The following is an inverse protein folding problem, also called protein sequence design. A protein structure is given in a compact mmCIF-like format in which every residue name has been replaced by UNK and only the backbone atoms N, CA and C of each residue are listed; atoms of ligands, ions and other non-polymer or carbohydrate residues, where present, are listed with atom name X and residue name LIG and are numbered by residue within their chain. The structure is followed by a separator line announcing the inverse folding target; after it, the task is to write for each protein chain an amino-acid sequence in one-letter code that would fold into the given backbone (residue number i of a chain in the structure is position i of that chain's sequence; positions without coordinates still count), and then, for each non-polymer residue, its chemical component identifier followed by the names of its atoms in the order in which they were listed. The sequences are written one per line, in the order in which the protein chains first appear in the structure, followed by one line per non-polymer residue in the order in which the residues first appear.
data_IF_702940121398
#
_entry.id   IF_702940121398
#
_cell.length_a   1.000
_cell.length_b   1.000
_cell.length_c   1.000
_cell.angle_alpha   90.00
_cell.angle_beta   90.00
_cell.angle_gamma   90.00
#
_symmetry.space_group_name_H-M   'P 1'
#
loop_
_entity.id
_entity.type
_entity.pdbx_description
1 polymer ?
#
# COMPACT_ATOMS: atom_id res chain seq x y z
N UNK A 1 2.92 13.31 -2.53
CA UNK A 1 1.34 12.45 -2.73
C UNK A 1 0.30 12.12 -1.54
N UNK A 2 0.50 12.25 -0.51
CA UNK A 2 -0.29 12.12 0.75
C UNK A 2 -0.91 13.58 0.93
N UNK A 3 -0.39 14.64 0.63
CA UNK A 3 -1.01 15.93 0.56
C UNK A 3 -1.79 15.81 -0.32
N UNK A 4 -2.21 15.32 -1.03
CA UNK A 4 -2.95 14.99 -2.37
C UNK A 4 -3.74 14.34 -2.14
N UNK A 5 -3.61 12.80 -1.36
CA UNK A 5 -4.93 11.95 -0.86
C UNK A 5 -5.77 12.66 0.15
N UNK A 6 -5.26 13.03 1.45
CA UNK A 6 -5.99 13.79 2.00
C UNK A 6 -6.66 15.10 1.70
N UNK A 7 -6.67 15.78 0.73
CA UNK A 7 -7.08 16.51 0.13
C UNK A 7 -7.87 16.65 -1.03
N UNK A 8 -7.93 15.88 -1.81
CA UNK A 8 -8.87 14.76 -3.02
C UNK A 8 -9.87 14.22 -2.18
N UNK A 9 -9.33 13.27 -1.00
CA UNK A 9 -10.72 12.48 -0.14
C UNK A 9 -11.16 13.45 0.37
N UNK A 10 -10.92 14.15 0.88
CA UNK A 10 -11.76 15.54 1.83
C UNK A 10 -12.64 16.13 0.91
N UNK A 11 -12.32 16.88 -0.19
CA UNK A 11 -12.98 17.41 -1.21
C UNK A 11 -13.81 16.79 -1.94
N UNK A 12 -13.77 15.73 -2.45
CA UNK A 12 -14.09 15.11 -3.15
C UNK A 12 -15.40 13.98 -2.46
N UNK A 13 -15.30 14.19 -1.17
CA UNK A 13 -15.89 13.76 -0.56
C UNK A 13 -17.37 14.23 -0.23
N UNK A 14 -17.22 15.66 -0.76
CA UNK A 14 -18.23 17.04 -0.55
C UNK A 14 -19.03 16.54 -2.06
N UNK A 15 -18.23 16.38 -3.20
CA UNK A 15 -18.74 16.63 -4.19
C UNK A 15 -19.26 15.15 -4.48
N UNK A 16 -19.81 14.27 -3.80
CA UNK A 16 -19.55 12.46 -4.19
C UNK A 16 -19.28 11.84 -5.29
N UNK A 17 -17.71 12.79 -5.48
CA UNK A 17 -16.54 11.97 -6.49
C UNK A 17 -15.47 11.49 -5.28
N UNK A 18 -14.81 10.31 -5.32
CA UNK A 18 -13.48 9.47 -4.35
C UNK A 18 -12.68 9.14 -5.61
N UNK A 19 -11.76 9.73 -5.91
CA UNK A 19 -11.16 9.28 -7.25
C UNK A 19 -10.26 7.78 -6.57
N UNK A 20 -10.17 7.74 -5.50
CA UNK A 20 -8.86 7.06 -4.43
C UNK A 20 -9.73 6.73 -3.51
N UNK A 21 -9.83 5.18 -3.64
CA UNK A 21 -11.27 4.31 -2.12
C UNK A 21 -10.00 3.44 -1.79
N UNK A 22 -9.91 2.74 -0.48
CA UNK A 22 -9.23 1.28 -0.28
C UNK A 22 -9.59 0.31 -0.83
N UNK A 23 -8.96 -0.88 -1.25
CA UNK A 23 -9.59 -1.97 -1.84
C UNK A 23 -10.02 -2.90 -0.87
N UNK A 24 -10.80 -3.42 -0.99
CA UNK A 24 -11.37 -4.75 -0.24
C UNK A 24 -10.24 -5.51 0.34
N UNK A 25 -9.32 -6.17 -0.45
CA UNK A 25 -8.23 -6.68 0.04
C UNK A 25 -7.54 -5.76 0.87
N UNK A 26 -6.93 -4.58 0.90
CA UNK A 26 -6.86 -3.81 1.88
C UNK A 26 -7.41 -3.26 3.23
N UNK A 27 -8.71 -3.42 3.23
CA UNK A 27 -9.72 -3.38 4.28
C UNK A 27 -9.68 -4.83 4.91
N UNK A 28 -9.60 -5.83 4.17
CA UNK A 28 -9.65 -7.02 5.08
C UNK A 28 -8.48 -7.47 5.24
N UNK A 29 -7.46 -7.06 5.25
CA UNK A 29 -6.27 -7.38 5.67
C UNK A 29 -6.02 -6.76 7.57
N UNK A 30 -6.54 -6.25 7.43
CA UNK A 30 -6.74 -5.76 9.00
C UNK A 30 -7.48 -6.80 9.85
N UNK A 31 -7.27 -7.17 10.71
CA UNK A 31 -8.00 -7.81 12.03
C UNK A 31 -9.13 -7.07 12.72
N UNK A 32 -10.03 -7.80 12.70
CA UNK A 32 -11.32 -7.13 13.51
C UNK A 32 -11.20 -6.62 14.99
N UNK A 33 -11.52 -4.92 15.22
CA UNK A 33 -10.61 -4.39 16.10
C UNK A 33 -9.46 -4.19 16.11
N UNK A 34 -8.60 -4.19 15.38
CA UNK A 34 -7.23 -3.79 14.74
C UNK A 34 -7.51 -2.01 14.84
N UNK A 35 -6.98 -1.29 15.51
CA UNK A 35 -7.06 0.53 15.85
C UNK A 35 -6.52 1.64 14.73
N UNK A 36 -5.82 0.55 13.94
CA UNK A 36 -5.76 1.50 12.85
C UNK A 36 -6.69 1.62 11.90
N UNK A 37 -7.81 0.22 11.85
CA UNK A 37 -8.77 0.73 11.02
C UNK A 37 -9.21 2.24 11.11
N UNK A 38 -9.56 2.80 12.26
CA UNK A 38 -10.37 4.13 11.98
C UNK A 38 -9.33 5.17 11.84
N UNK A 39 -8.23 4.94 12.23
CA UNK A 39 -7.27 5.63 11.81
C UNK A 39 -6.57 6.16 10.50
N UNK A 40 -7.07 4.79 9.53
CA UNK A 40 -6.45 5.13 7.91
C UNK A 40 -8.15 5.31 7.42
N UNK A 41 -9.18 4.94 7.46
CA UNK A 41 -10.70 5.08 6.70
C UNK A 41 -11.52 5.45 8.05
N UNK A 42 -11.93 6.40 7.38
CA UNK A 42 -13.30 6.99 7.51
C UNK A 42 -14.62 5.43 7.40
N UNK A 43 -14.91 5.21 8.64
CA UNK A 43 -16.02 4.34 7.98
C UNK A 43 -17.57 4.76 8.14
N UNK A 44 -17.39 6.31 8.64
CA UNK A 44 -18.79 6.52 9.18
C UNK A 44 -19.46 7.64 7.92
N UNK A 45 -18.33 8.52 6.74
CA UNK A 45 -18.93 9.46 6.20
C UNK A 45 -18.93 8.88 4.98
N UNK A 46 -20.52 8.67 4.38
CA UNK A 46 -20.85 8.49 3.29
C UNK A 46 -20.02 7.10 2.20
N UNK A 47 -20.40 6.40 3.43
CA UNK A 47 -19.70 4.74 3.25
C UNK A 47 -20.53 4.16 2.67
N UNK A 48 -22.00 4.98 2.36
CA UNK A 48 -23.45 4.39 1.55
C UNK A 48 -22.94 4.14 -0.36
N UNK A 49 -22.39 5.41 -0.40
CA UNK A 49 -21.76 5.61 -2.03
C UNK A 49 -20.57 4.84 -2.36
N UNK A 50 -18.90 4.75 -1.55
CA UNK A 50 -17.98 4.83 -2.18
C UNK A 50 -17.32 3.57 -1.07
N UNK A 51 -18.13 3.27 0.31
CA UNK A 51 -17.37 2.29 1.06
C UNK A 51 -16.94 3.37 2.30
N UNK A 52 -15.28 2.74 2.69
CA UNK A 52 -14.35 3.77 3.15
C UNK A 52 -13.90 4.21 2.35
N UNK A 53 -13.41 5.74 3.36
CA UNK A 53 -12.81 6.91 2.48
C UNK A 53 -11.21 6.93 3.26
N UNK A 54 -10.23 7.06 2.84
CA UNK A 54 -9.08 7.42 3.35
C UNK A 54 -9.21 8.18 4.21
N UNK A 55 -8.37 8.13 5.70
CA UNK A 55 -8.29 9.53 6.42
C UNK A 55 -6.68 9.50 7.59
N UNK A 56 -6.14 8.56 6.74
CA UNK A 56 -4.67 8.53 7.32
C UNK A 56 -4.22 10.09 6.43
N UNK A 57 -3.61 10.69 7.93
CA UNK A 57 -2.91 11.90 7.76
C UNK A 57 -3.91 13.18 7.30
N UNK A 58 -5.15 12.92 7.67
CA UNK A 58 -5.99 14.02 7.24
C UNK A 58 -6.15 14.83 8.76
N UNK A 59 -5.48 16.07 8.45
CA UNK A 59 -5.82 17.10 9.73
C UNK A 59 -6.73 17.89 9.79
N UNK A 60 -8.15 17.95 10.34
CA UNK A 60 -8.98 18.37 9.98
C UNK A 60 -9.23 19.57 10.39
N UNK A 61 -8.40 20.42 11.43
CA UNK A 61 -8.03 21.49 12.28
C UNK A 61 -7.44 22.67 11.40
N UNK A 62 -7.07 22.37 10.48
CA UNK A 62 -5.70 22.98 9.31
C UNK A 62 -6.62 23.00 8.12
N UNK A 63 -7.65 24.35 8.16
CA UNK A 63 -8.51 24.78 7.35
C UNK A 63 -7.03 25.56 6.33
N UNK A 64 -6.66 25.05 5.88
CA UNK A 64 -5.85 25.59 4.18
C UNK A 64 -6.90 26.08 2.99
N UNK A 65 -6.49 26.77 2.27
CA UNK A 65 -7.62 26.77 1.22
C UNK A 65 -7.01 25.84 -0.02
N UNK A 66 -8.29 25.73 -0.89
CA UNK A 66 -8.68 24.42 -1.62
C UNK A 66 -7.16 23.98 -2.60
N UNK A 67 -5.88 24.53 -1.64
CA UNK A 67 -4.52 23.81 -2.71
C UNK A 67 -3.82 23.66 -2.05
N UNK A 68 -3.86 23.93 -0.37
CA UNK A 68 -2.84 24.21 0.47
C UNK A 68 -3.02 22.81 1.41
N UNK A 69 -1.43 22.11 1.95
CA UNK A 69 -1.51 21.40 2.76
C UNK A 69 -0.42 21.73 3.48
N UNK A 70 -0.43 21.51 5.05
CA UNK A 70 0.67 21.75 5.75
C UNK A 70 1.25 20.18 6.26
N UNK A 71 0.80 18.84 5.63
CA UNK A 71 1.24 17.68 5.93
C UNK A 71 2.74 17.54 4.69
N UNK A 72 3.83 17.19 5.32
CA UNK A 72 4.92 16.88 4.75
C UNK A 72 4.95 15.44 4.26
N UNK A 73 5.38 15.35 2.67
CA UNK A 73 5.53 14.17 2.82
C UNK A 73 6.17 12.73 3.40
N UNK A 74 5.82 11.64 3.40
CA UNK A 74 6.71 10.50 4.66
C UNK A 74 7.16 9.29 3.78
N UNK A 75 8.78 10.10 3.11
CA UNK A 75 9.01 9.09 2.44
C UNK A 75 9.73 7.89 2.88
N UNK A 76 10.08 7.64 4.63
CA UNK A 76 10.33 6.93 5.39
C UNK A 76 10.51 7.28 6.46
N UNK A 77 9.74 6.14 7.01
CA UNK A 77 9.13 5.96 8.41
C UNK A 77 9.78 4.72 9.32
N UNK A 78 10.01 4.58 10.66
CA UNK A 78 10.43 4.21 11.35
C UNK A 78 10.45 2.41 11.32
N UNK A 79 8.97 2.36 11.25
CA UNK A 79 8.21 1.12 10.62
C UNK A 79 8.68 0.37 9.49
N UNK A 80 9.04 1.17 8.37
CA UNK A 80 9.36 0.64 7.09
C UNK A 80 10.93 0.13 7.48
N UNK A 81 11.26 1.29 8.22
CA UNK A 81 12.60 0.24 8.20
C UNK A 81 12.80 -0.92 9.42
N UNK A 82 11.71 -1.17 9.99
CA UNK A 82 11.83 -2.50 11.44
C UNK A 82 11.91 -3.78 10.25
N UNK A 83 10.33 -3.34 9.05
CA UNK A 83 9.64 -4.10 8.19
C UNK A 83 11.36 -4.63 7.25
N UNK A 84 11.33 -3.75 6.74
CA UNK A 84 12.63 -4.15 5.52
C UNK A 84 13.89 -5.45 6.33
N UNK A 85 14.33 -4.65 7.92
CA UNK A 85 15.34 -5.51 8.73
C UNK A 85 14.66 -6.58 8.50
N UNK A 86 13.15 -7.08 8.62
CA UNK A 86 12.70 -8.38 9.32
C UNK A 86 12.66 -9.63 7.84
N UNK A 87 12.62 -8.35 6.84
CA UNK A 87 12.80 -9.23 5.72
C UNK A 87 14.05 -9.80 5.42
N UNK A 88 15.26 -8.85 5.71
CA UNK A 88 16.62 -8.70 5.69
C UNK A 88 17.53 -9.97 5.84
N UNK A 89 16.50 -9.84 7.64
CA UNK A 89 17.13 -11.24 8.11
C UNK A 89 16.32 -12.54 7.82
N UNK A 90 15.47 -12.61 7.31
CA UNK A 90 15.11 -13.62 6.88
C UNK A 90 15.46 -14.14 5.34
N UNK A 91 16.03 -13.60 4.54
CA UNK A 91 16.02 -13.74 3.65
C UNK A 91 17.88 -13.69 3.30
N UNK A 92 18.20 -13.49 4.69
CA UNK A 92 19.84 -13.43 4.73
C UNK A 92 20.09 -15.12 5.32
N UNK A 93 19.19 -16.15 6.12
CA UNK A 93 18.66 -16.80 6.56
C UNK A 93 19.17 -16.94 8.47
N UNK A 94 19.03 -15.27 8.88
CA UNK A 94 19.05 -14.96 9.75
C UNK A 94 17.88 -15.49 11.08
N UNK A 95 18.05 -15.12 12.14
CA UNK A 95 17.06 -15.49 13.31
C UNK A 95 15.55 -15.54 13.05
N UNK A 96 14.98 -16.42 12.89
CA UNK A 96 13.19 -16.30 12.38
C UNK A 96 12.98 -15.66 13.71
N UNK A 97 13.13 -15.54 14.70
CA UNK A 97 12.50 -15.05 15.67
C UNK A 97 12.50 -13.92 15.95
N UNK A 98 14.02 -13.32 16.04
CA UNK A 98 14.49 -11.56 15.65
C UNK A 98 13.23 -11.10 14.50
N UNK A 99 13.77 -11.23 13.59
CA UNK A 99 12.67 -11.11 12.19
C UNK A 99 10.88 -10.54 12.93
N UNK A 100 10.70 -12.13 13.43
CA UNK A 100 9.22 -11.95 14.07
C UNK A 100 9.02 -10.52 15.24
N UNK A 101 9.74 -10.73 16.11
CA UNK A 101 10.18 -9.93 16.59
C UNK A 101 9.81 -8.13 16.40
N UNK A 102 10.47 -7.78 15.36
CA UNK A 102 10.37 -6.57 15.01
C UNK A 102 8.96 -6.43 14.23
N UNK A 103 8.22 -7.56 13.54
CA UNK A 103 7.02 -7.22 13.04
C UNK A 103 6.05 -7.33 14.58
N UNK A 104 6.25 -7.99 15.41
CA UNK A 104 5.62 -7.91 16.70
C UNK A 104 5.72 -6.38 17.31
N UNK A 105 6.37 -5.73 17.27
CA UNK A 105 7.25 -4.52 17.84
C UNK A 105 6.06 -3.60 17.10
N UNK A 106 5.92 -3.78 15.82
CA UNK A 106 4.98 -2.93 15.16
C UNK A 106 3.36 -3.23 15.39
N UNK A 107 3.33 -4.38 15.77
CA UNK A 107 1.55 -4.58 15.95
C UNK A 107 1.49 -4.37 17.93
N UNK A 108 2.51 -4.09 18.65
CA UNK A 108 2.53 -4.28 19.91
C UNK A 108 2.60 -2.63 19.97
N UNK A 109 2.97 -2.24 19.25
CA UNK A 109 2.14 -0.05 19.15
C UNK A 109 0.90 0.06 19.01
N UNK A 110 0.62 -0.71 17.52
CA UNK A 110 -0.32 -0.55 16.97
C UNK A 110 -1.78 -1.00 18.21
N UNK A 111 -1.30 -1.80 18.74
CA UNK A 111 -2.84 -2.67 19.68
C UNK A 111 -2.54 -1.29 21.25
N UNK A 112 -1.71 -0.38 21.48
CA UNK A 112 -1.51 0.00 22.79
C UNK A 112 -2.03 -0.58 23.74
N UNK A 113 -2.57 -0.32 24.31
CA UNK A 113 -3.35 -0.65 25.48
C UNK A 113 -4.52 -2.42 25.06
N UNK A 114 -4.65 -2.53 24.02
CA UNK A 114 -5.62 -3.46 23.62
C UNK A 114 -4.89 -4.89 23.15
N UNK A 115 -6.04 -5.94 22.86
CA UNK A 115 -4.97 -7.17 22.56
C UNK A 115 -4.66 -7.29 21.30
N UNK A 116 -5.57 -6.33 20.37
CA UNK A 116 -5.58 -6.90 18.70
C UNK A 116 -4.47 -5.31 17.93
N UNK A 117 -4.07 -5.53 17.41
CA UNK A 117 -3.15 -7.14 16.65
C UNK A 117 -2.58 -7.92 17.42
N UNK A 118 -2.97 -9.26 17.61
CA UNK A 118 -2.01 -9.97 18.31
C UNK A 118 -0.81 -10.33 17.93
N UNK A 119 0.08 -10.64 19.10
CA UNK A 119 1.43 -10.93 18.02
C UNK A 119 1.68 -12.23 17.44
N UNK A 120 2.67 -12.61 16.62
CA UNK A 120 2.76 -13.61 15.44
C UNK A 120 3.49 -14.57 16.55
N UNK A 121 3.50 -15.81 16.43
CA UNK A 121 4.79 -16.55 17.60
C UNK A 121 5.67 -16.36 16.65
N UNK A 122 6.90 -16.50 17.86
CA UNK A 122 7.90 -16.42 17.57
C UNK A 122 8.83 -17.59 17.16
N UNK A 123 7.78 -18.52 17.78
CA UNK A 123 8.34 -19.94 16.85
C UNK A 123 8.08 -20.92 16.07
N UNK A 124 7.57 -19.93 14.64
CA UNK A 124 7.10 -19.93 13.98
C UNK A 124 8.47 -20.09 12.84
N UNK A 125 8.69 -21.19 11.75
CA UNK A 125 10.08 -22.01 11.42
C UNK A 125 9.85 -21.94 9.90
N UNK A 126 8.53 -21.97 9.27
CA UNK A 126 8.19 -21.68 7.99
C UNK A 126 8.34 -20.12 7.15
N UNK A 127 9.77 -20.24 6.46
CA UNK A 127 9.90 -18.72 6.04
C UNK A 127 9.05 -18.26 4.98
N UNK A 128 8.43 -18.77 4.22
CA UNK A 128 6.93 -18.39 3.50
C UNK A 128 6.29 -18.10 4.34
N UNK A 129 5.61 -18.36 5.49
CA UNK A 129 4.66 -17.56 6.07
C UNK A 129 4.97 -16.70 6.74
N UNK A 130 6.81 -16.32 7.45
CA UNK A 130 6.58 -15.26 8.01
C UNK A 130 7.43 -14.17 7.28
N UNK A 131 7.49 -14.55 5.90
CA UNK A 131 7.32 -13.69 4.64
C UNK A 131 6.06 -13.36 4.51
N UNK A 132 4.95 -14.05 4.46
CA UNK A 132 3.89 -13.35 4.12
C UNK A 132 2.93 -12.65 5.60
N UNK A 133 3.62 -12.73 6.60
CA UNK A 133 3.28 -11.57 8.02
C UNK A 133 4.14 -10.66 7.34
N UNK A 134 5.40 -10.62 6.72
CA UNK A 134 6.05 -8.95 6.93
C UNK A 134 5.31 -8.48 5.89
N UNK A 135 5.11 -9.28 4.54
CA UNK A 135 4.39 -8.76 3.55
C UNK A 135 2.92 -8.13 3.27
N UNK A 136 1.71 -9.14 4.56
CA UNK A 136 0.87 -8.18 5.26
C UNK A 136 0.97 -7.17 6.33
N UNK A 137 2.22 -7.46 6.97
CA UNK A 137 1.96 -5.84 8.20
C UNK A 137 2.62 -4.79 7.45
N UNK A 138 3.54 -4.88 6.49
CA UNK A 138 3.58 -3.76 5.60
C UNK A 138 2.56 -2.99 4.45
N UNK A 139 1.62 -3.99 3.99
CA UNK A 139 0.26 -3.84 3.49
C UNK A 139 -0.82 -2.84 4.34
N UNK A 140 -0.63 -3.46 6.16
CA UNK A 140 -1.66 -2.67 7.28
C UNK A 140 -0.77 -1.53 7.30
N UNK A 141 0.29 -1.72 7.29
CA UNK A 141 1.36 -0.40 7.88
C UNK A 141 1.78 0.63 7.06
N UNK A 142 1.67 0.27 6.41
CA UNK A 142 2.49 1.64 5.19
C UNK A 142 1.39 1.67 4.43
N UNK A 143 0.18 1.62 4.08
CA UNK A 143 -1.01 2.19 3.17
C UNK A 143 -1.25 3.33 3.11
N UNK A 144 -1.68 4.01 2.11
CA UNK A 144 -1.66 5.33 2.17
C UNK A 144 -0.18 6.51 2.28
N UNK A 145 0.64 5.43 2.79
CA UNK A 145 2.39 5.95 2.51
C UNK A 145 2.72 6.23 1.17
N UNK A 146 3.57 7.35 0.79
CA UNK A 146 3.88 7.32 -0.74
C UNK A 146 4.75 6.32 -1.04
N UNK A 147 4.14 5.94 -2.48
CA UNK A 147 5.01 4.92 -3.32
C UNK A 147 5.28 3.41 -3.04
N UNK A 148 5.19 3.17 -1.37
CA UNK A 148 5.96 1.90 -1.17
C UNK A 148 5.51 0.61 -1.39
N UNK A 149 4.04 0.50 -1.69
CA UNK A 149 3.09 -0.75 -2.03
C UNK A 149 3.85 -0.93 -3.40
N UNK A 150 3.41 -0.10 -4.27
CA UNK A 150 4.21 -0.20 -5.93
C UNK A 150 5.77 -0.49 -5.93
N UNK A 151 6.15 -0.03 -5.31
CA UNK A 151 7.66 -0.74 -5.08
C UNK A 151 7.79 -1.92 -4.62
N UNK A 152 6.95 -2.32 -3.48
CA UNK A 152 7.02 -3.80 -2.45
C UNK A 152 6.58 -4.62 -3.64
N UNK A 153 5.37 -4.22 -4.09
CA UNK A 153 5.15 -5.86 -5.23
C UNK A 153 6.22 -5.49 -6.33
N UNK A 154 6.60 -4.96 -6.87
CA UNK A 154 7.55 -4.59 -7.90
C UNK A 154 9.13 -6.08 -7.39
N UNK A 155 9.26 -5.39 -6.06
CA UNK A 155 10.11 -6.03 -5.64
C UNK A 155 10.31 -7.62 -5.45
N UNK A 156 8.87 -7.96 -4.78
CA UNK A 156 8.37 -9.21 -4.56
C UNK A 156 8.44 -10.07 -5.64
N UNK A 157 7.45 -9.36 -6.74
CA UNK A 157 7.38 -10.47 -8.21
C UNK A 157 8.97 -10.57 -8.60
N UNK A 158 9.79 -9.31 -8.42
CA UNK A 158 11.22 -9.98 -8.85
C UNK A 158 11.72 -11.40 -8.42
N UNK A 159 11.33 -11.25 -7.48
CA UNK A 159 12.45 -11.96 -5.96
C UNK A 159 11.50 -13.43 -6.06
N UNK A 160 10.30 -13.17 -6.70
CA UNK A 160 9.67 -14.56 -6.91
C UNK A 160 8.40 -15.12 -5.76
N UNK A 161 8.29 -14.31 -4.95
CA UNK A 161 7.20 -14.38 -4.04
C UNK A 161 5.89 -13.86 -3.94
N UNK A 162 5.69 -13.18 -5.06
CA UNK A 162 3.85 -12.88 -5.75
C UNK A 162 3.87 -12.84 -7.58
N UNK A 163 3.24 -13.50 -7.82
CA UNK A 163 2.97 -13.12 -9.53
C UNK A 163 2.05 -11.83 -9.68
N UNK A 164 2.78 -10.75 -10.05
CA UNK A 164 1.95 -9.78 -10.79
C UNK A 164 0.78 -9.76 -11.93
N UNK A 165 1.28 -11.00 -12.46
CA UNK A 165 0.47 -11.31 -13.95
C UNK A 165 -1.12 -11.88 -13.50
N UNK A 166 -1.09 -12.45 -12.41
CA UNK A 166 -2.36 -13.05 -11.63
C UNK A 166 -2.62 -12.08 -10.76
N UNK A 167 -2.17 -11.11 -10.89
CA UNK A 167 -2.79 -9.75 -9.94
C UNK A 167 -4.06 -8.95 -10.21
N UNK A 168 -4.92 -9.27 -9.56
CA UNK A 168 -6.35 -8.49 -9.83
C UNK A 168 -6.63 -6.99 -9.39
N UNK A 169 -5.47 -6.72 -8.96
CA UNK A 169 -5.52 -5.20 -8.08
C UNK A 169 -6.22 -5.72 -6.19
N UNK A 170 -6.65 -6.64 -6.51
CA UNK A 170 -6.95 -7.19 -5.07
C UNK A 170 -8.24 -7.22 -4.43
N UNK A 171 -9.43 -6.84 -5.22
CA UNK A 171 -10.65 -6.50 -5.19
C UNK A 171 -11.58 -7.93 -6.04
N UNK A 172 -11.22 -8.67 -6.54
CA UNK A 172 -12.26 -9.51 -7.08
C UNK A 172 -13.35 -8.97 -7.36
N UNK A 173 -13.15 -8.04 -9.03
CA UNK A 173 -14.36 -7.63 -9.21
C UNK A 173 -15.51 -6.79 -8.38
N UNK A 174 -15.85 -6.69 -7.57
CA UNK A 174 -16.86 -6.20 -6.56
C UNK A 174 -16.36 -5.33 -6.13
N UNK A 175 -16.32 -3.85 -7.25
CA UNK A 175 -16.52 -2.34 -6.55
C UNK A 175 -16.66 -1.88 -5.38
N UNK A 176 -15.64 -1.14 -5.05
CA UNK A 176 -15.52 0.36 -4.81
C UNK A 176 -15.36 0.81 -6.14
N UNK A 177 -15.77 0.49 -7.39
CA UNK A 177 -15.83 1.70 -7.87
C UNK A 177 -16.92 2.47 -8.38
N UNK A 178 -16.45 4.11 -7.89
CA UNK A 178 -17.24 5.00 -7.78
C UNK A 178 -17.77 5.31 -9.71
N UNK A 179 -17.87 4.55 -10.28
CA UNK A 179 -17.76 4.36 -12.24
C UNK A 179 -17.16 3.53 -12.75
N UNK A 180 -16.72 2.44 -12.25
CA UNK A 180 -16.46 1.40 -13.62
C UNK A 180 -17.04 0.25 -13.64
N UNK A 181 -17.31 -0.33 -14.48
CA UNK A 181 -17.65 -2.28 -14.11
C UNK A 181 -16.85 -2.79 -13.55
N UNK A 182 -17.21 -3.90 -12.76
CA UNK A 182 -16.29 -4.87 -12.11
C UNK A 182 -15.45 -5.48 -13.52
N UNK A 183 -14.04 -5.56 -13.55
CA UNK A 183 -13.29 -6.21 -14.15
C UNK A 183 -12.57 -5.62 -15.30
N UNK A 184 -12.66 -4.02 -15.40
CA UNK A 184 -12.26 -3.37 -15.86
C UNK A 184 -10.93 -3.02 -15.72
N UNK A 185 -9.90 -3.12 -14.46
CA UNK A 185 -8.86 -3.15 -13.98
C UNK A 185 -7.92 -4.35 -13.53
N UNK A 186 -7.69 -5.43 -14.52
CA UNK A 186 -6.89 -6.63 -14.64
C UNK A 186 -5.08 -6.47 -14.40
N UNK A 187 -4.21 -6.36 -13.67
CA UNK A 187 -2.95 -6.13 -13.90
C UNK A 187 -2.31 -7.45 -15.00
N UNK A 188 -3.22 -8.22 -15.09
CA UNK A 188 -3.21 -8.86 -16.17
C UNK A 188 -2.90 -8.02 -17.84
N UNK A 189 -3.47 -7.40 -17.56
CA UNK A 189 -3.92 -6.29 -19.14
C UNK A 189 -2.44 -5.03 -19.01
N UNK A 190 -1.98 -5.24 -18.24
CA UNK A 190 -1.39 -4.04 -18.12
C UNK A 190 0.45 -5.01 -17.97
N UNK A 191 0.34 -5.97 -17.43
CA UNK A 191 2.04 -6.87 -17.76
C UNK A 191 1.76 -7.59 -19.00
N UNK A 192 0.79 -8.39 -19.24
CA UNK A 192 0.70 -8.97 -20.63
C UNK A 192 0.98 -8.23 -22.02
N UNK A 193 -0.23 -6.78 -22.13
CA UNK A 193 0.05 -6.14 -23.37
C UNK A 193 1.13 -5.24 -23.32
N UNK A 194 1.99 -5.24 -22.22
CA UNK A 194 3.04 -4.34 -22.45
C UNK A 194 4.21 -4.82 -21.21
N UNK A 195 4.80 -6.07 -21.84
CA UNK A 195 6.00 -6.56 -21.00
C UNK A 195 6.83 -5.70 -20.16
N UNK A 196 6.64 -4.53 -20.13
CA UNK A 196 7.71 -3.56 -19.69
C UNK A 196 7.64 -2.23 -19.28
N UNK A 197 5.89 -2.19 -18.94
CA UNK A 197 5.22 -0.75 -18.30
C UNK A 197 5.80 -1.45 -16.56
N UNK A 198 6.67 -1.85 -16.30
CA UNK A 198 7.16 -2.49 -14.71
C UNK A 198 7.98 -1.17 -14.59
N UNK A 199 8.95 -0.63 -16.06
CA UNK A 199 9.71 0.81 -15.74
C UNK A 199 9.15 1.80 -16.40
N UNK A 200 9.49 2.83 -15.68
CA UNK A 200 8.46 4.28 -16.56
C UNK A 200 9.51 4.52 -17.52
N UNK A 201 8.51 5.22 -18.43
CA UNK A 201 9.27 5.57 -20.01
C UNK A 201 10.33 6.67 -19.34
N UNK A 202 11.72 6.12 -20.45
CA UNK A 202 12.63 7.35 -20.59
C UNK A 202 12.03 8.43 -20.96
N UNK A 203 11.91 9.78 -20.53
CA UNK A 203 11.97 11.25 -21.65
C UNK A 203 12.13 11.23 -22.86
N UNK A 204 11.45 11.85 -23.89
CA UNK A 204 11.56 11.65 -25.03
C UNK A 204 13.00 12.43 -25.13
N UNK A 205 13.33 13.66 -24.13
CA UNK A 205 14.11 14.75 -24.40
C UNK A 205 15.71 13.86 -23.57
N UNK A 206 15.47 13.28 -23.07
CA UNK A 206 16.84 12.14 -22.88
C UNK A 206 17.37 11.20 -23.81
N UNK A 207 16.03 10.86 -24.64
CA UNK A 207 16.39 9.89 -25.86
C UNK A 207 17.10 10.37 -27.17
N UNK A 208 16.59 11.37 -27.64
CA UNK A 208 16.94 12.32 -28.52
C UNK A 208 18.24 13.01 -28.17
N UNK A 209 18.83 13.54 -26.87
CA UNK A 209 19.74 13.74 -26.48
C UNK A 209 20.76 13.02 -26.52
N UNK A 210 20.56 11.84 -26.28
CA UNK A 210 21.69 10.74 -26.33
C UNK A 210 21.34 9.65 -26.91
N UNK A 211 22.08 9.54 -28.33
CA UNK A 211 21.99 8.37 -29.01
C UNK A 211 21.86 6.49 -28.47
N UNK A 212 22.88 6.52 -27.22
CA UNK A 212 22.91 5.33 -26.63
C UNK A 212 21.92 4.91 -25.87
N UNK A 213 21.12 6.05 -25.20
CA UNK A 213 20.15 5.64 -24.67
C UNK A 213 18.55 4.96 -25.77
N UNK A 214 18.44 3.74 -25.15
CA UNK A 214 17.25 3.20 -25.47
C UNK A 214 16.38 3.10 -24.67
N UNK A 215 14.71 3.18 -25.44
CA UNK A 215 13.65 3.14 -24.25
C UNK A 215 13.53 2.10 -23.75
N UNK A 216 12.96 1.94 -22.36
CA UNK A 216 12.34 0.86 -21.68
C UNK A 216 11.46 0.09 -22.47
N UNK A 217 11.71 -1.22 -22.45
CA UNK A 217 10.23 -1.95 -23.24
C UNK A 217 8.95 -1.39 -22.77
N UNK A 218 8.33 -1.48 -23.85
CA UNK A 218 6.67 -1.16 -23.59
C UNK A 218 6.50 -0.03 -24.24
N UNK A 219 7.38 0.73 -24.76
CA UNK A 219 7.51 2.20 -25.19
C UNK A 219 7.55 2.73 -26.59
#
# INVERSE_FOLDING_TARGET
MDNYLGYYTQQWQWWNQCPYVPSKKLVAAFEVGDPRIAETFDTTSNVNYYGYVWQKYIKRDIQGGFNTSMNNPRTLRYADILLLKAEAILNSGGNKAEAIGLINEIRTRARGAGTVPADFNTAESDEATIMQWIMDERLRELCGDDDHRWFDLKRWHYAGYINLSNWDGGDGATGFSCSRPAGEFKFNDFLTATQGKMWYPIPSSEINSNSLVMQNPGY
#
